data_IF_634280433977
#
_entry.id   IF_634280433977
#
_cell.length_a   1.000
_cell.length_b   1.000
_cell.length_c   1.000
_cell.angle_alpha   90.00
_cell.angle_beta   90.00
_cell.angle_gamma   90.00
#
_symmetry.space_group_name_H-M   'P 1'
#
loop_
_entity.id
_entity.type
_entity.pdbx_description
1 polymer ?
#
# COMPACT_ATOMS: atom_id res chain seq x y z
N UNK A 1 -15.34 -35.89 33.86
CA UNK A 1 -15.42 -34.79 33.22
C UNK A 1 -14.39 -34.12 32.36
N UNK A 2 -15.11 -34.50 30.98
CA UNK A 2 -14.58 -34.29 29.73
C UNK A 2 -14.38 -32.56 29.70
N UNK A 3 -13.79 -32.15 29.58
CA UNK A 3 -13.62 -30.37 29.13
C UNK A 3 -14.09 -30.69 27.91
N UNK A 4 -15.14 -29.80 27.34
CA UNK A 4 -15.83 -29.63 26.41
C UNK A 4 -14.49 -28.85 25.31
N UNK A 5 -13.82 -29.67 24.47
CA UNK A 5 -12.94 -29.09 23.92
C UNK A 5 -13.14 -28.26 22.70
N UNK A 6 -12.68 -27.03 22.76
CA UNK A 6 -12.68 -25.94 22.09
C UNK A 6 -12.63 -26.37 20.35
N UNK A 7 -13.57 -25.57 19.10
CA UNK A 7 -13.20 -26.87 18.46
C UNK A 7 -11.89 -25.79 17.65
N UNK A 8 -11.41 -26.90 16.59
CA UNK A 8 -10.20 -26.04 16.03
C UNK A 8 -9.86 -25.07 15.21
N UNK A 9 -11.04 -24.64 14.52
CA UNK A 9 -11.46 -23.27 14.18
C UNK A 9 -10.88 -21.82 15.73
N UNK A 10 -11.66 -22.48 16.55
CA UNK A 10 -11.67 -21.45 17.58
C UNK A 10 -10.41 -21.20 17.86
N UNK A 11 -9.43 -22.35 18.20
CA UNK A 11 -8.35 -22.21 18.91
C UNK A 11 -7.33 -21.44 18.13
N UNK A 12 -7.41 -21.79 16.95
CA UNK A 12 -6.65 -21.43 16.07
C UNK A 12 -6.75 -19.96 15.79
N UNK A 13 -7.76 -19.50 15.78
CA UNK A 13 -8.23 -18.10 15.81
C UNK A 13 -7.59 -17.31 16.93
N UNK A 14 -8.46 -17.65 18.21
CA UNK A 14 -8.20 -17.18 19.66
C UNK A 14 -6.54 -16.58 19.56
N UNK A 15 -5.89 -18.17 19.24
CA UNK A 15 -3.88 -17.82 19.22
C UNK A 15 -3.12 -16.89 17.97
N UNK A 16 -4.03 -17.29 16.48
CA UNK A 16 -3.60 -16.42 15.54
C UNK A 16 -4.26 -14.73 16.11
N UNK A 17 -5.19 -14.35 16.42
CA UNK A 17 -5.85 -13.31 16.79
C UNK A 17 -4.96 -12.42 17.60
N UNK A 18 -4.12 -12.45 18.74
CA UNK A 18 -3.47 -11.73 19.77
C UNK A 18 -2.65 -11.34 19.25
N UNK A 19 -3.15 -9.69 20.52
CA UNK A 19 -2.04 -8.83 20.07
C UNK A 19 -2.73 -8.05 18.54
N UNK A 20 -3.89 -8.33 17.79
CA UNK A 20 -3.93 -7.66 17.11
C UNK A 20 -5.32 -6.58 17.00
N UNK A 21 -4.68 -5.72 16.67
CA UNK A 21 -5.41 -4.28 16.75
C UNK A 21 -6.90 -4.21 15.64
N UNK A 22 -6.46 -4.37 14.35
CA UNK A 22 -7.36 -3.94 13.15
C UNK A 22 -8.66 -5.10 12.74
N UNK A 23 -9.64 -4.90 12.82
CA UNK A 23 -11.05 -5.53 12.19
C UNK A 23 -10.89 -6.18 11.01
N UNK A 24 -10.22 -5.39 10.09
CA UNK A 24 -10.15 -6.16 9.18
C UNK A 24 -9.23 -7.29 9.16
N UNK A 25 -7.73 -7.16 9.30
CA UNK A 25 -7.20 -8.33 9.55
C UNK A 25 -7.46 -9.28 10.38
N UNK A 26 -8.45 -9.06 11.47
CA UNK A 26 -8.94 -10.41 12.59
C UNK A 26 -10.16 -10.97 11.66
N UNK A 27 -10.94 -9.98 10.51
CA UNK A 27 -11.69 -11.01 9.82
C UNK A 27 -11.36 -12.00 8.46
N UNK A 28 -9.49 -11.52 7.77
CA UNK A 28 -9.21 -12.51 7.33
C UNK A 28 -8.85 -13.54 7.90
N UNK A 29 -8.26 -13.53 9.17
CA UNK A 29 -7.74 -14.42 9.96
C UNK A 29 -8.61 -15.37 10.15
N UNK A 30 -9.68 -14.77 10.87
CA UNK A 30 -10.71 -15.74 10.58
C UNK A 30 -11.28 -16.63 9.29
N UNK A 31 -11.54 -16.15 8.18
CA UNK A 31 -11.66 -16.84 7.35
C UNK A 31 -10.98 -17.41 7.13
N UNK A 32 -9.66 -17.28 7.06
CA UNK A 32 -8.39 -18.37 6.83
C UNK A 32 -8.48 -19.63 8.02
N UNK A 33 -8.79 -19.15 9.08
CA UNK A 33 -8.67 -20.39 10.22
C UNK A 33 -10.07 -21.27 9.77
N UNK A 34 -10.73 -21.21 9.32
CA UNK A 34 -12.19 -21.49 9.40
C UNK A 34 -11.70 -22.06 7.72
N UNK A 35 -11.46 -21.65 6.80
CA UNK A 35 -10.95 -22.48 5.55
C UNK A 35 -9.93 -23.67 6.19
N UNK A 36 -9.36 -23.54 6.93
CA UNK A 36 -8.21 -24.81 7.19
C UNK A 36 -8.54 -26.03 8.13
N UNK A 37 -9.54 -25.18 9.07
CA UNK A 37 -10.30 -26.26 9.78
C UNK A 37 -11.24 -27.04 9.27
N UNK A 38 -12.09 -26.25 8.04
CA UNK A 38 -12.70 -27.24 7.34
C UNK A 38 -11.76 -28.13 6.83
N UNK A 39 -10.64 -28.16 6.04
CA UNK A 39 -9.68 -28.66 5.26
C UNK A 39 -9.39 -30.13 6.62
N UNK A 40 -8.72 -29.78 7.37
CA UNK A 40 -8.40 -30.76 8.74
C UNK A 40 -9.59 -31.54 9.20
N UNK A 41 -10.79 -31.00 8.79
CA UNK A 41 -12.29 -31.70 9.48
C UNK A 41 -12.05 -32.81 8.46
N UNK A 42 -11.67 -33.06 7.42
CA UNK A 42 -11.70 -33.73 5.87
C UNK A 42 -10.93 -35.04 6.52
N UNK A 43 -9.71 -34.28 7.00
CA UNK A 43 -8.46 -35.13 7.57
C UNK A 43 -8.54 -35.85 8.69
N UNK A 44 -9.32 -35.84 9.26
CA UNK A 44 -9.70 -36.56 10.72
C UNK A 44 -9.74 -35.52 12.06
N UNK A 45 -8.89 -34.53 11.62
CA UNK A 45 -7.55 -33.98 12.23
C UNK A 45 -9.06 -32.65 12.95
N UNK A 46 -9.12 -32.36 14.28
CA UNK A 46 -10.15 -31.45 15.22
C UNK A 46 -9.49 -31.14 16.44
N UNK A 47 -8.34 -31.32 16.55
CA UNK A 47 -7.43 -31.12 17.88
C UNK A 47 -6.13 -30.36 17.29
N UNK A 48 -5.82 -28.69 17.92
CA UNK A 48 -5.07 -28.31 17.27
C UNK A 48 -3.78 -28.34 17.99
N UNK A 49 -3.27 -29.26 19.10
CA UNK A 49 -2.50 -30.07 19.55
C UNK A 49 -1.59 -31.15 18.40
N UNK A 50 -2.46 -31.49 17.11
CA UNK A 50 -2.32 -32.20 16.51
C UNK A 50 -2.09 -31.38 14.90
N UNK A 51 -2.36 -30.25 14.88
CA UNK A 51 -1.46 -29.01 13.53
C UNK A 51 0.17 -29.16 13.60
N UNK A 52 1.06 -29.58 13.04
CA UNK A 52 2.24 -29.43 13.13
C UNK A 52 2.44 -28.99 11.99
N UNK A 53 4.24 -28.47 11.99
CA UNK A 53 4.29 -28.05 10.15
C UNK A 53 4.44 -29.05 9.40
N UNK A 54 4.26 -30.41 9.29
CA UNK A 54 3.99 -31.23 8.03
C UNK A 54 2.51 -30.86 7.43
N UNK A 55 1.87 -30.94 8.46
CA UNK A 55 0.41 -30.67 8.17
C UNK A 55 0.41 -29.27 7.38
N UNK A 56 0.50 -28.44 8.05
CA UNK A 56 0.47 -26.96 7.47
C UNK A 56 1.16 -27.46 6.15
N UNK A 57 2.31 -27.82 5.48
CA UNK A 57 3.42 -28.18 4.54
C UNK A 57 1.93 -29.10 3.40
N UNK A 58 1.53 -29.98 4.34
CA UNK A 58 0.38 -30.42 3.35
C UNK A 58 -0.72 -29.66 2.76
N UNK A 59 -1.01 -28.92 4.02
CA UNK A 59 -2.31 -27.88 3.31
C UNK A 59 -1.71 -26.81 2.49
N UNK A 60 -0.19 -26.52 2.74
CA UNK A 60 0.33 -25.59 1.48
C UNK A 60 0.36 -26.09 0.19
N UNK A 61 0.51 -27.61 0.01
CA UNK A 61 0.89 -28.23 -1.08
C UNK A 61 -1.13 -28.23 -1.96
N UNK A 62 -2.23 -28.84 -1.06
CA UNK A 62 -3.27 -28.50 -1.01
C UNK A 62 -3.80 -26.88 -2.01
N UNK A 63 -3.09 -25.85 -1.40
CA UNK A 63 -3.49 -24.67 -1.84
C UNK A 63 -2.99 -24.32 -3.10
N UNK A 64 -2.05 -24.73 -3.14
CA UNK A 64 -1.18 -24.76 -4.75
C UNK A 64 -1.40 -25.61 -6.07
N UNK A 65 -2.22 -27.31 -5.14
CA UNK A 65 -3.08 -27.98 -6.40
C UNK A 65 -4.71 -27.61 -6.51
N UNK A 66 -4.73 -26.61 -5.72
CA UNK A 66 -6.18 -26.23 -5.92
C UNK A 66 -6.91 -25.63 -7.56
N UNK A 67 -8.15 -26.03 -7.73
CA UNK A 67 -8.57 -25.79 -9.44
C UNK A 67 -9.08 -24.46 -9.15
N UNK A 68 -8.51 -23.40 -8.07
CA UNK A 68 -8.87 -21.99 -8.05
C UNK A 68 -7.76 -21.26 -8.68
N UNK A 69 -6.65 -21.90 -8.77
CA UNK A 69 -5.20 -21.59 -8.95
C UNK A 69 -4.65 -19.97 -7.83
N UNK A 70 -4.74 -20.61 -6.72
CA UNK A 70 -4.91 -19.17 -5.84
C UNK A 70 -2.91 -18.79 -5.78
N UNK A 71 -3.42 -17.47 -5.93
CA UNK A 71 -2.15 -16.47 -6.67
C UNK A 71 -0.89 -17.17 -4.96
N UNK A 72 0.29 -16.77 -5.22
CA UNK A 72 1.42 -16.69 -3.94
C UNK A 72 0.70 -15.92 -2.85
N UNK A 73 0.03 -14.75 -3.06
CA UNK A 73 -0.50 -13.34 -2.19
C UNK A 73 -1.54 -14.38 -1.28
N UNK A 74 -2.21 -14.85 -1.80
CA UNK A 74 -3.61 -15.82 -1.31
C UNK A 74 -3.30 -16.84 -0.60
N UNK A 75 -2.10 -17.30 -0.86
CA UNK A 75 -1.77 -18.79 -0.04
C UNK A 75 -1.15 -18.18 1.02
N UNK A 76 -0.14 -17.26 0.79
CA UNK A 76 0.69 -17.19 1.81
C UNK A 76 -0.40 -15.92 3.11
N UNK A 77 -1.63 -15.07 2.56
CA UNK A 77 -2.76 -14.87 3.54
C UNK A 77 -3.70 -15.79 3.95
N UNK A 78 -3.54 -17.13 3.53
CA UNK A 78 -4.15 -18.20 4.32
C UNK A 78 -3.54 -19.27 5.02
N UNK A 79 -1.76 -19.21 4.86
CA UNK A 79 -0.87 -19.59 5.72
C UNK A 79 -0.44 -18.88 6.91
N UNK A 80 -0.15 -17.45 6.78
CA UNK A 80 -0.14 -16.77 8.17
C UNK A 80 -0.68 -16.73 9.38
N UNK A 81 -1.96 -17.01 9.80
CA UNK A 81 -2.85 -17.10 10.40
C UNK A 81 -2.56 -18.43 11.29
N UNK A 82 -2.49 -19.48 10.31
CA UNK A 82 -2.11 -20.89 11.03
C UNK A 82 -0.69 -21.09 11.53
N UNK A 83 0.20 -20.47 10.56
CA UNK A 83 1.71 -20.47 11.28
C UNK A 83 1.82 -19.67 12.24
N UNK A 84 1.07 -18.74 12.60
CA UNK A 84 1.32 -18.05 13.67
C UNK A 84 0.50 -18.65 15.19
N UNK A 85 -0.49 -18.98 14.73
CA UNK A 85 -1.59 -19.99 15.63
C UNK A 85 -0.49 -21.24 16.80
N UNK A 86 0.47 -21.88 15.91
CA UNK A 86 0.86 -22.80 15.80
C UNK A 86 2.24 -22.72 16.44
N UNK A 87 2.93 -21.40 16.42
CA UNK A 87 4.18 -20.95 16.54
C UNK A 87 5.20 -21.84 15.50
N UNK A 88 4.45 -21.77 14.21
CA UNK A 88 5.86 -22.28 12.79
C UNK A 88 6.20 -21.05 12.13
N UNK A 89 7.64 -21.02 12.17
CA UNK A 89 8.01 -20.06 11.12
C UNK A 89 7.53 -20.44 9.70
N UNK A 90 6.32 -19.39 9.06
CA UNK A 90 6.08 -19.56 7.99
C UNK A 90 7.57 -20.02 6.50
N UNK A 91 8.23 -18.93 7.06
CA UNK A 91 9.72 -19.50 6.49
C UNK A 91 9.70 -21.11 5.92
N UNK A 92 9.69 -21.53 7.04
CA UNK A 92 9.73 -23.11 6.73
C UNK A 92 8.92 -23.98 6.45
N UNK A 93 8.02 -23.33 5.33
CA UNK A 93 6.65 -23.67 4.90
C UNK A 93 7.28 -23.39 3.27
N UNK A 94 7.39 -24.66 2.61
CA UNK A 94 7.45 -24.60 1.39
C UNK A 94 6.41 -23.65 0.58
N UNK A 95 6.39 -22.88 -0.27
CA UNK A 95 5.19 -22.65 -0.23
C UNK A 95 5.80 -21.13 -1.31
N UNK A 96 5.40 -20.90 -2.73
CA UNK A 96 4.92 -20.21 -3.98
C UNK A 96 5.86 -18.84 -3.70
N UNK A 97 6.77 -18.43 -4.14
CA UNK A 97 7.43 -17.18 -3.81
C UNK A 97 6.56 -16.04 -4.25
N UNK A 98 6.57 -14.89 -3.86
CA UNK A 98 5.30 -14.12 -4.69
C UNK A 98 6.58 -12.78 -5.14
N UNK A 99 5.95 -13.42 -6.46
CA UNK A 99 7.41 -12.02 -7.86
C UNK A 99 6.22 -10.95 -8.16
N UNK A 100 7.10 -9.92 -8.08
CA UNK A 100 6.48 -8.92 -8.74
C UNK A 100 5.90 -9.16 -9.99
N UNK A 101 5.95 -9.77 -10.74
CA UNK A 101 5.16 -9.93 -11.74
C UNK A 101 3.92 -10.63 -11.76
N UNK A 102 3.69 -11.27 -10.98
CA UNK A 102 2.35 -12.20 -10.00
C UNK A 102 1.47 -10.85 -9.81
N UNK A 103 1.91 -9.42 -9.57
CA UNK A 103 0.72 -8.55 -9.37
C UNK A 103 0.29 -8.42 -10.07
N UNK A 104 -0.89 -9.08 -10.08
CA UNK A 104 -1.75 -8.77 -11.55
C UNK A 104 -3.07 -7.96 -10.92
N UNK A 105 -3.32 -8.10 -9.64
CA UNK A 105 -4.82 -7.09 -8.90
C UNK A 105 -4.93 -5.65 -9.42
N UNK A 106 -5.95 -5.57 -10.02
CA UNK A 106 -6.32 -3.97 -10.77
C UNK A 106 -5.13 -3.78 -11.79
N UNK A 107 -4.71 -4.47 -12.56
CA UNK A 107 -3.95 -4.25 -14.04
C UNK A 107 -4.46 -4.83 -14.91
N UNK A 108 -5.10 -5.54 -14.92
CA UNK A 108 -6.05 -6.04 -16.21
C UNK A 108 -6.99 -5.34 -16.39
N UNK A 109 -7.66 -5.23 -17.41
CA UNK A 109 -8.21 -4.28 -18.09
C UNK A 109 -10.32 -5.13 -17.24
N UNK A 110 -10.12 -6.50 -18.12
CA UNK A 110 -11.13 -7.08 -17.63
C UNK A 110 -11.69 -7.57 -16.43
N UNK A 111 -10.62 -7.10 -15.58
CA UNK A 111 -11.06 -7.74 -14.37
C UNK A 111 -12.38 -6.83 -13.56
N UNK A 112 -12.51 -5.77 -14.05
CA UNK A 112 -13.39 -4.71 -13.36
C UNK A 112 -14.39 -4.08 -14.40
N UNK A 113 -14.99 -4.94 -15.10
CA UNK A 113 -15.45 -3.67 -16.01
C UNK A 113 -16.92 -2.87 -15.85
N UNK A 114 -17.33 -3.02 -14.69
CA UNK A 114 -18.34 -2.26 -14.02
C UNK A 114 -17.73 -1.31 -13.49
N UNK A 115 -16.60 -1.19 -12.87
CA UNK A 115 -15.90 0.20 -12.23
C UNK A 115 -15.29 0.85 -13.59
N UNK A 116 -14.62 0.05 -14.45
CA UNK A 116 -14.45 1.09 -15.63
C UNK A 116 -15.72 1.75 -16.39
N UNK A 117 -16.90 1.32 -16.10
CA UNK A 117 -17.82 2.03 -16.94
C UNK A 117 -18.67 3.04 -16.08
N UNK A 118 -18.02 3.11 -14.65
CA UNK A 118 -18.28 4.11 -13.75
C UNK A 118 -17.43 5.28 -13.57
N UNK A 119 -16.04 4.45 -14.27
CA UNK A 119 -14.84 5.83 -14.98
C UNK A 119 -14.85 6.68 -15.93
N UNK A 120 -16.02 5.95 -16.55
CA UNK A 120 -16.27 7.04 -17.66
C UNK A 120 -17.68 8.28 -17.49
N UNK A 121 -18.31 7.61 -15.95
CA UNK A 121 -19.72 8.14 -15.90
C UNK A 121 -19.03 9.56 -15.57
N UNK A 122 -20.22 10.22 -16.13
CA UNK A 122 -20.43 12.34 -15.55
C UNK A 122 -20.51 12.26 -14.34
N UNK A 123 -20.90 11.41 -13.65
CA UNK A 123 -21.45 11.58 -11.69
C UNK A 123 -20.10 11.05 -10.69
N UNK A 124 -18.91 10.55 -11.75
CA UNK A 124 -17.65 10.42 -11.28
C UNK A 124 -16.55 11.12 -11.45
N UNK A 125 -16.79 11.94 -12.46
CA UNK A 125 -16.09 12.98 -13.49
C UNK A 125 -15.28 13.93 -11.90
N UNK A 126 -15.61 13.97 -11.20
CA UNK A 126 -14.69 15.45 -10.14
C UNK A 126 -13.94 14.47 -9.33
N UNK A 127 -14.63 12.82 -8.62
CA UNK A 127 -13.70 11.92 -7.55
C UNK A 127 -12.22 11.66 -8.97
N UNK A 128 -12.81 11.25 -10.14
CA UNK A 128 -11.50 10.76 -10.92
C UNK A 128 -10.67 11.72 -11.32
N UNK A 129 -11.10 13.04 -11.67
CA UNK A 129 -9.89 14.25 -11.56
C UNK A 129 -9.33 14.72 -10.26
N UNK A 130 -10.07 14.59 -9.51
CA UNK A 130 -9.22 14.48 -8.29
C UNK A 130 -8.44 13.71 -7.76
N UNK A 131 -8.72 12.25 -7.74
CA UNK A 131 -8.14 11.33 -7.59
C UNK A 131 -6.59 11.47 -8.78
N UNK A 132 -6.69 11.38 -9.71
CA UNK A 132 -5.57 11.80 -10.60
C UNK A 132 -4.39 12.82 -10.25
N UNK A 133 -5.02 13.93 -9.49
CA UNK A 133 -4.36 15.11 -9.01
C UNK A 133 -3.45 14.98 -7.80
N UNK A 134 -4.42 13.75 -7.03
CA UNK A 134 -3.72 13.58 -5.63
C UNK A 134 -3.46 11.96 -5.33
N UNK A 135 -3.71 11.12 -5.98
CA UNK A 135 -3.56 9.78 -5.62
C UNK A 135 -3.80 9.05 -4.46
N UNK A 136 -4.52 9.46 -3.37
CA UNK A 136 -4.55 9.44 -2.13
C UNK A 136 -5.51 8.07 -1.84
N UNK A 137 -5.56 7.11 -1.08
CA UNK A 137 -6.21 6.25 -1.03
C UNK A 137 -7.66 6.27 -0.71
N UNK A 138 -8.63 5.29 -1.31
CA UNK A 138 -10.07 5.22 -1.05
C UNK A 138 -10.75 6.00 0.38
N UNK A 139 -10.24 5.24 1.15
CA UNK A 139 -10.53 5.57 3.11
C UNK A 139 -9.86 6.67 3.03
N UNK A 140 -8.94 7.01 2.71
CA UNK A 140 -8.78 9.15 2.55
C UNK A 140 -9.67 9.87 1.80
N UNK A 141 -10.15 9.20 0.68
CA UNK A 141 -11.20 10.45 0.02
C UNK A 141 -12.22 10.57 0.92
N UNK A 142 -12.71 9.43 1.41
CA UNK A 142 -14.12 9.18 1.73
C UNK A 142 -14.19 10.18 3.16
N UNK A 143 -13.09 10.49 3.76
CA UNK A 143 -12.96 11.33 5.01
C UNK A 143 -12.10 12.96 4.84
N UNK A 144 -12.22 12.95 3.26
CA UNK A 144 -11.79 14.52 3.07
C UNK A 144 -12.39 15.50 3.30
N UNK A 145 -12.33 16.85 3.51
CA UNK A 145 -13.18 18.15 3.75
C UNK A 145 -12.55 19.16 3.39
N UNK A 146 -13.23 19.91 2.83
CA UNK A 146 -13.75 21.40 1.81
C UNK A 146 -11.69 21.73 2.85
N UNK A 147 -11.36 21.79 3.54
CA UNK A 147 -10.52 22.68 4.44
C UNK A 147 -9.08 21.72 4.45
N UNK A 148 -9.24 20.71 3.26
CA UNK A 148 -8.00 19.55 3.72
C UNK A 148 -7.16 20.23 2.53
N UNK A 149 -7.64 20.86 1.55
CA UNK A 149 -6.94 21.95 0.87
C UNK A 149 -6.15 22.82 1.32
N UNK A 150 -4.60 22.60 1.52
CA UNK A 150 -4.29 23.44 2.55
C UNK A 150 -2.66 24.30 0.98
N UNK A 151 -2.40 25.38 1.56
CA UNK A 151 -1.15 26.23 0.75
C UNK A 151 -0.40 26.21 1.84
N UNK A 152 0.68 25.50 1.46
CA UNK A 152 1.94 25.49 2.59
C UNK A 152 3.06 26.32 1.87
N UNK A 153 4.25 26.06 2.39
CA UNK A 153 5.21 27.30 2.30
C UNK A 153 5.97 27.46 0.41
N UNK A 154 6.41 28.33 0.52
CA UNK A 154 6.47 28.37 -1.21
C UNK A 154 5.81 28.03 -2.05
N UNK A 155 4.86 28.49 -1.86
CA UNK A 155 3.69 28.21 -2.91
C UNK A 155 2.83 27.01 -3.27
N UNK A 156 3.43 25.84 -2.13
CA UNK A 156 3.31 24.32 -2.76
C UNK A 156 2.11 24.19 -2.38
N UNK A 157 1.28 23.03 -2.88
CA UNK A 157 -0.32 22.89 -2.38
C UNK A 157 -0.20 21.73 -2.18
N UNK A 158 -1.15 21.52 -1.12
CA UNK A 158 -1.02 19.59 -0.33
C UNK A 158 -2.60 20.01 0.34
N UNK A 159 -3.44 18.55 -0.33
CA UNK A 159 -3.60 17.77 0.76
C UNK A 159 -3.68 17.01 2.06
N UNK A 160 -4.52 17.68 3.01
CA UNK A 160 -4.14 17.18 4.33
C UNK A 160 -4.75 15.56 4.71
N UNK A 161 -4.03 14.45 4.67
CA UNK A 161 -4.90 13.68 4.95
C UNK A 161 -4.27 13.54 6.64
N UNK A 162 -5.37 13.71 7.49
CA UNK A 162 -5.77 13.59 8.89
C UNK A 162 -5.10 12.28 9.52
N UNK A 163 -6.07 11.27 8.79
CA UNK A 163 -5.87 10.06 9.03
C UNK A 163 -5.59 9.35 8.10
N UNK A 164 -4.31 8.99 8.10
CA UNK A 164 -3.86 7.99 6.67
C UNK A 164 -3.16 6.29 7.58
N UNK A 165 -2.78 5.72 6.63
CA UNK A 165 -2.22 4.48 7.15
C UNK A 165 -1.72 3.99 8.53
N UNK A 166 -2.44 3.35 9.35
CA UNK A 166 -1.65 3.51 10.59
C UNK A 166 -2.19 4.50 12.00
N UNK A 167 -3.21 5.50 11.26
CA UNK A 167 -3.53 6.55 12.16
C UNK A 167 -2.43 7.96 11.16
N UNK A 168 -1.51 7.62 10.43
CA UNK A 168 -0.55 8.67 10.43
C UNK A 168 -1.04 10.00 9.60
N UNK A 169 -0.90 11.70 10.01
CA UNK A 169 -1.18 12.40 9.47
C UNK A 169 0.06 12.69 8.21
N UNK A 170 -0.58 12.80 7.41
CA UNK A 170 0.50 13.56 5.97
C UNK A 170 -0.12 14.30 5.17
N UNK A 171 0.78 15.18 4.43
CA UNK A 171 0.29 16.19 3.56
C UNK A 171 0.58 15.66 2.55
N UNK A 172 0.06 16.01 1.16
CA UNK A 172 0.09 14.96 0.11
C UNK A 172 0.22 15.79 -1.16
N UNK A 173 0.95 16.30 -1.86
CA UNK A 173 1.59 17.27 -2.76
C UNK A 173 0.63 17.21 -3.93
N UNK A 174 0.01 18.13 -4.56
CA UNK A 174 -0.55 18.57 -5.27
C UNK A 174 1.07 19.19 -6.48
N UNK A 175 0.85 18.63 -7.73
CA UNK A 175 1.36 19.31 -9.07
C UNK A 175 0.67 20.60 -9.43
N UNK A 176 1.78 21.26 -9.45
CA UNK A 176 1.48 22.56 -10.07
C UNK A 176 0.27 23.25 -11.29
N UNK A 177 -0.08 21.97 -11.73
CA UNK A 177 -0.47 22.01 -13.14
C UNK A 177 -1.78 21.93 -12.84
N UNK A 178 -1.87 20.95 -11.52
CA UNK A 178 -3.13 20.37 -10.91
C UNK A 178 -3.83 21.24 -9.80
N UNK A 179 -3.15 22.05 -9.68
CA UNK A 179 -3.84 23.39 -8.41
C UNK A 179 -4.79 23.70 -9.14
N UNK A 180 -5.08 24.19 -9.74
CA UNK A 180 -6.10 25.10 -10.49
C UNK A 180 -7.49 24.38 -10.21
N UNK A 181 -7.33 22.83 -10.41
CA UNK A 181 -8.45 21.84 -10.62
C UNK A 181 -8.95 21.24 -9.32
N UNK A 182 -7.45 21.29 -8.82
CA UNK A 182 -8.20 20.68 -7.26
C UNK A 182 -8.67 21.91 -6.51
N UNK A 183 -8.23 23.09 -6.36
CA UNK A 183 -8.51 24.22 -5.93
C UNK A 183 -10.51 24.41 -6.28
N UNK A 184 -10.67 23.77 -7.46
CA UNK A 184 -11.75 24.41 -7.60
C UNK A 184 -13.09 23.18 -7.57
N UNK A 185 -12.77 21.99 -7.68
CA UNK A 185 -13.20 20.57 -6.60
C UNK A 185 -13.48 20.84 -5.41
N UNK A 186 -12.43 21.33 -4.60
CA UNK A 186 -12.85 21.80 -3.53
C UNK A 186 -13.71 23.39 -2.81
N UNK A 187 -13.25 24.20 -3.58
CA UNK A 187 -14.15 25.54 -3.48
C UNK A 187 -15.41 25.31 -3.25
N UNK A 188 -15.97 24.12 -4.43
CA UNK A 188 -17.27 24.15 -4.73
C UNK A 188 -18.35 23.55 -3.17
N UNK A 189 -17.30 22.76 -2.29
CA UNK A 189 -18.18 22.26 -0.79
C UNK A 189 -17.97 23.31 0.03
N UNK A 190 -19.08 23.23 0.80
CA UNK A 190 -19.45 23.88 1.87
C UNK A 190 -18.32 23.64 2.98
N UNK A 191 -17.96 24.84 3.80
CA UNK A 191 -16.64 24.43 5.23
C UNK A 191 -17.75 23.30 6.15
N UNK A 192 -17.07 22.78 6.34
CA UNK A 192 -17.14 21.18 7.14
C UNK A 192 -17.59 20.58 6.92
N UNK A 193 -17.88 20.30 5.58
CA UNK A 193 -18.41 19.16 4.81
C UNK A 193 -17.25 18.43 4.14
N UNK A 194 -17.73 17.18 3.78
CA UNK A 194 -16.81 16.14 2.98
C UNK A 194 -17.07 16.40 1.37
N UNK A 195 -15.68 16.89 0.69
CA UNK A 195 -15.20 16.71 -0.66
C UNK A 195 -16.56 15.95 -1.20
N UNK A 196 -16.18 14.62 -0.71
CA UNK A 196 -17.44 13.51 -1.67
C UNK A 196 -18.58 13.17 -0.64
N UNK A 197 -19.28 12.63 -1.28
CA UNK A 197 -20.99 12.10 -0.55
C UNK A 197 -20.11 11.05 -0.45
N UNK A 198 -21.12 10.10 0.33
CA UNK A 198 -21.33 8.49 0.21
C UNK A 198 -21.44 7.74 -0.86
N UNK A 199 -22.43 8.26 -1.22
CA UNK A 199 -22.80 7.58 -2.75
C UNK A 199 -21.57 7.75 -3.20
N UNK A 200 -21.15 8.99 -3.61
CA UNK A 200 -19.74 8.75 -5.10
C UNK A 200 -19.17 7.95 -4.49
N UNK A 201 -18.46 7.97 -2.98
CA UNK A 201 -17.59 7.05 -2.51
C UNK A 201 -18.26 5.67 -2.90
N UNK A 202 -19.51 5.34 -2.79
CA UNK A 202 -20.25 3.60 -3.08
C UNK A 202 -19.53 2.92 -4.50
N UNK A 203 -18.70 3.44 -4.99
CA UNK A 203 -18.36 2.74 -6.61
C UNK A 203 -17.45 1.69 -6.51
N UNK A 204 -17.54 0.86 -7.73
CA UNK A 204 -16.16 0.16 -8.22
C UNK A 204 -14.98 0.67 -8.73
N UNK A 205 -14.84 2.05 -8.57
CA UNK A 205 -13.63 2.84 -9.67
C UNK A 205 -12.49 2.21 -9.34
N UNK A 206 -11.41 1.43 -9.61
CA UNK A 206 -10.01 1.05 -9.43
C UNK A 206 -8.90 2.07 -9.56
N UNK A 207 -9.55 3.40 -8.20
CA UNK A 207 -9.05 4.43 -7.59
C UNK A 207 -7.19 3.76 -7.04
N UNK A 208 -7.04 2.79 -7.04
CA UNK A 208 -5.13 2.44 -6.60
C UNK A 208 -4.81 2.54 -8.22
N UNK A 209 -5.35 1.99 -9.41
CA UNK A 209 -4.80 2.45 -10.30
C UNK A 209 -4.54 4.23 -10.84
N UNK A 210 -5.69 4.80 -10.79
CA UNK A 210 -5.37 6.08 -10.71
C UNK A 210 -4.11 6.61 -9.67
N UNK A 211 -4.13 6.02 -8.41
CA UNK A 211 -2.94 6.30 -7.63
C UNK A 211 -1.44 6.23 -8.54
N UNK A 212 -1.64 4.91 -9.17
CA UNK A 212 -0.13 4.67 -9.74
C UNK A 212 -0.28 5.46 -10.76
N UNK A 213 -1.26 5.87 -11.38
CA UNK A 213 -0.72 7.13 -12.71
C UNK A 213 0.09 8.24 -11.85
N UNK A 214 -0.94 8.95 -11.14
CA UNK A 214 -0.61 9.89 -10.13
C UNK A 214 1.15 9.56 -9.69
N UNK A 215 1.55 8.89 -9.16
CA UNK A 215 2.79 8.38 -8.96
C UNK A 215 4.34 8.70 -10.26
N UNK A 216 3.08 8.51 -11.17
CA UNK A 216 4.38 8.20 -12.25
C UNK A 216 4.37 9.56 -12.97
N UNK A 217 3.01 10.49 -12.80
CA UNK A 217 2.91 12.10 -13.41
C UNK A 217 4.23 12.71 -12.20
N UNK A 218 4.32 12.27 -11.14
CA UNK A 218 4.97 12.84 -10.03
C UNK A 218 6.35 12.52 -10.28
N UNK A 219 6.73 11.06 -10.68
CA UNK A 219 7.93 10.90 -10.97
C UNK A 219 8.08 11.27 -12.24
N UNK A 220 7.67 11.36 -13.27
CA UNK A 220 8.10 12.78 -14.39
C UNK A 220 8.05 14.04 -14.11
N UNK A 221 7.25 14.84 -13.53
CA UNK A 221 8.05 16.02 -13.11
C UNK A 221 9.19 16.05 -12.05
N UNK A 222 9.31 14.78 -11.28
CA UNK A 222 10.40 15.18 -10.87
C UNK A 222 11.81 15.21 -11.06
N UNK A 223 12.03 14.13 -12.08
CA UNK A 223 12.69 14.00 -12.92
C UNK A 223 13.24 14.82 -13.99
N UNK A 224 12.43 15.77 -13.91
CA UNK A 224 12.49 16.83 -15.36
C UNK A 224 12.82 17.84 -14.74
N UNK A 225 12.62 17.99 -13.42
CA UNK A 225 12.53 19.41 -12.62
C UNK A 225 14.04 19.74 -11.96
N UNK A 226 14.66 18.48 -11.20
CA UNK A 226 15.77 18.02 -10.96
C UNK A 226 16.96 18.19 -12.66
N UNK A 227 16.38 17.65 -13.53
CA UNK A 227 17.40 18.01 -14.55
C UNK A 227 17.45 19.17 -15.18
N UNK A 228 16.73 19.91 -15.10
CA UNK A 228 16.30 21.44 -16.11
C UNK A 228 16.54 22.75 -14.88
N UNK A 229 16.20 22.04 -13.87
CA UNK A 229 16.66 23.41 -12.95
C UNK A 229 17.74 23.43 -11.82
N UNK A 230 18.67 24.23 -12.15
CA UNK A 230 20.10 24.53 -11.41
C UNK A 230 19.49 24.27 -9.96
N UNK A 231 19.95 23.70 -8.92
CA UNK A 231 20.27 23.73 -7.40
C UNK A 231 18.65 23.06 -6.83
N UNK A 232 17.87 22.71 -7.81
CA UNK A 232 16.88 21.95 -7.57
C UNK A 232 16.73 20.64 -6.94
N UNK A 233 17.79 19.79 -7.15
CA UNK A 233 17.90 18.47 -6.20
C UNK A 233 18.56 18.71 -5.05
N UNK A 234 19.40 19.76 -4.66
CA UNK A 234 19.76 20.10 -3.78
C UNK A 234 19.14 20.73 -2.87
N UNK A 235 18.64 21.82 -3.00
CA UNK A 235 16.70 21.68 -2.26
C UNK A 235 15.51 21.44 -1.85
N UNK A 236 15.49 20.32 -2.96
CA UNK A 236 14.47 19.06 -2.90
C UNK A 236 14.77 17.85 -1.77
N UNK A 237 16.53 17.37 -1.74
CA UNK A 237 16.89 16.90 -0.65
C UNK A 237 17.03 17.22 1.03
N UNK A 238 17.23 18.53 1.23
CA UNK A 238 17.14 19.57 2.23
C UNK A 238 15.83 19.53 2.26
N UNK A 239 14.60 19.94 2.19
CA UNK A 239 13.24 19.87 1.85
C UNK A 239 12.56 18.37 2.69
N UNK A 240 13.37 16.53 1.88
CA UNK A 240 12.84 16.01 1.68
C UNK A 240 13.34 15.68 3.23
N UNK A 241 14.62 15.64 3.76
CA UNK A 241 15.34 15.59 5.02
C UNK A 241 14.27 16.39 6.05
N UNK A 242 14.31 17.93 6.23
CA UNK A 242 13.43 18.32 7.06
C UNK A 242 11.98 17.94 7.47
N UNK A 243 11.54 17.43 5.86
CA UNK A 243 10.10 16.66 6.57
C UNK A 243 10.39 15.29 7.01
N UNK A 244 11.38 14.63 6.92
CA UNK A 244 12.24 13.53 7.78
C UNK A 244 11.72 13.54 9.12
N UNK A 245 13.38 14.54 9.62
CA UNK A 245 13.21 15.59 11.05
C UNK A 245 11.68 15.34 11.85
N UNK A 246 10.83 16.09 11.11
CA UNK A 246 9.84 16.65 11.33
C UNK A 246 8.75 15.44 12.00
N UNK A 247 8.38 14.36 11.07
CA UNK A 247 7.91 13.29 11.38
C UNK A 247 8.97 12.14 11.94
N UNK A 248 9.90 12.07 12.60
CA UNK A 248 10.55 11.23 13.39
C UNK A 248 11.12 11.79 14.83
N UNK A 249 10.65 13.07 15.10
CA UNK A 249 11.03 14.01 16.21
C UNK A 249 11.29 13.19 17.59
N UNK A 250 9.30 12.22 17.67
CA UNK A 250 9.70 12.00 18.79
C UNK A 250 10.58 10.51 19.17
N UNK A 251 10.87 9.66 17.62
CA UNK A 251 12.03 9.05 17.86
C UNK A 251 13.39 9.53 18.36
N UNK A 252 13.68 10.86 17.33
CA UNK A 252 14.62 11.79 17.81
C UNK A 252 15.02 11.56 19.58
N UNK A 253 13.52 12.14 20.13
CA UNK A 253 13.98 12.42 21.64
C UNK A 253 13.91 10.55 22.34
N UNK A 254 13.32 9.99 22.02
CA UNK A 254 13.02 8.64 22.69
C UNK A 254 14.12 7.90 22.47
N UNK A 255 15.22 7.52 21.26
CA UNK A 255 16.30 6.90 21.17
C UNK A 255 16.99 7.47 19.25
N UNK A 256 17.95 8.48 20.15
CA UNK A 256 18.54 9.20 18.71
C UNK A 256 19.73 8.17 18.45
N UNK A 257 20.51 7.62 18.63
CA UNK A 257 21.16 6.08 17.65
C UNK A 257 20.54 5.76 17.16
N UNK A 258 19.21 5.41 17.26
CA UNK A 258 17.66 4.37 15.87
C UNK A 258 17.92 5.77 15.19
N UNK A 259 16.99 6.95 15.96
CA UNK A 259 16.97 7.89 15.01
C UNK A 259 17.92 7.97 13.94
N UNK A 260 19.27 8.18 14.24
CA UNK A 260 20.40 8.27 13.20
C UNK A 260 20.66 7.51 12.03
N UNK A 261 20.58 6.32 12.51
CA UNK A 261 20.74 4.70 11.85
C UNK A 261 19.97 5.10 10.55
N UNK A 262 18.76 5.59 10.86
CA UNK A 262 17.56 5.91 10.24
C UNK A 262 17.05 7.22 8.96
N UNK A 263 18.06 7.79 9.56
CA UNK A 263 18.22 9.22 9.04
C UNK A 263 19.39 9.10 7.58
N UNK A 264 20.59 8.32 8.41
CA UNK A 264 21.16 7.74 7.63
C UNK A 264 21.38 7.18 6.19
N UNK A 265 20.57 5.91 6.71
CA UNK A 265 19.60 5.12 5.60
C UNK A 265 18.83 5.86 4.99
N UNK A 266 18.10 7.08 5.20
CA UNK A 266 17.02 7.71 4.22
C UNK A 266 18.07 8.57 3.22
N UNK A 267 19.19 9.49 3.63
CA UNK A 267 19.90 10.00 2.93
C UNK A 267 20.30 9.22 1.60
N UNK A 268 20.94 7.73 2.31
CA UNK A 268 21.82 7.24 1.26
C UNK A 268 20.82 6.62 -0.08
N UNK A 269 19.32 6.27 0.36
CA UNK A 269 18.40 5.92 -0.31
C UNK A 269 18.10 7.35 -1.38
N UNK A 270 18.65 8.41 -1.46
CA UNK A 270 18.28 9.64 -1.96
C UNK A 270 20.05 10.09 -2.51
N UNK A 271 20.94 9.65 -2.80
CA UNK A 271 22.38 9.33 -3.51
C UNK A 271 22.10 10.16 -4.73
N UNK A 272 23.48 10.43 -5.43
CA UNK A 272 22.90 10.76 -6.67
C UNK A 272 23.27 9.26 -7.62
N UNK A 273 23.19 8.06 -7.31
CA UNK A 273 23.81 6.85 -8.06
C UNK A 273 22.21 6.56 -8.54
N UNK A 274 22.20 6.03 -9.62
CA UNK A 274 20.87 5.41 -10.22
C UNK A 274 20.16 4.80 -9.48
N UNK A 275 18.66 4.25 -9.31
CA UNK A 275 18.43 3.39 -9.28
C UNK A 275 18.22 2.01 -10.25
N UNK A 276 18.97 1.03 -10.19
CA UNK A 276 18.87 0.20 -11.28
C UNK A 276 18.69 -1.38 -10.73
N UNK A 277 16.81 -1.38 -11.85
CA UNK A 277 16.32 -2.24 -11.73
C UNK A 277 16.43 -3.83 -11.41
N UNK A 278 16.48 -4.76 -10.65
CA UNK A 278 16.66 -6.28 -10.70
C UNK A 278 15.87 -7.18 -10.59
N UNK A 279 15.98 -8.19 -11.23
CA UNK A 279 15.23 -9.34 -10.99
C UNK A 279 13.82 -9.41 -12.07
N UNK A 280 13.18 -9.91 -11.32
CA UNK A 280 11.62 -9.92 -11.84
C UNK A 280 11.12 -8.29 -12.62
N UNK A 281 11.59 -7.34 -11.55
CA UNK A 281 10.97 -5.70 -11.67
C UNK A 281 11.76 -5.90 -13.02
N UNK A 282 13.28 -5.76 -13.36
CA UNK A 282 13.96 -5.88 -15.03
C UNK A 282 13.39 -6.37 -16.11
N UNK A 283 12.73 -7.46 -15.43
CA UNK A 283 12.37 -8.43 -16.66
C UNK A 283 11.07 -7.75 -16.98
N UNK A 284 10.12 -7.47 -16.27
CA UNK A 284 8.88 -6.67 -16.50
C UNK A 284 9.44 -5.16 -16.82
N UNK A 285 9.64 -4.78 -16.52
CA UNK A 285 9.96 -3.38 -17.20
C UNK A 285 10.69 -3.58 -18.88
N UNK A 286 11.24 -4.04 -18.51
CA UNK A 286 11.52 -4.63 -20.34
C UNK A 286 10.45 -4.75 -21.00
N UNK A 287 9.66 -5.81 -20.54
CA UNK A 287 8.17 -6.71 -21.57
C UNK A 287 7.03 -5.10 -21.68
N UNK A 288 7.43 -4.56 -20.64
CA UNK A 288 6.54 -3.36 -20.91
C UNK A 288 6.79 -2.21 -21.84
N UNK A 289 8.04 -1.97 -21.90
CA UNK A 289 8.94 -1.36 -22.62
C UNK A 289 9.28 0.38 -21.61
N UNK A 290 9.54 -0.35 -20.58
CA UNK A 290 9.81 0.72 -19.19
C UNK A 290 11.25 0.86 -19.25
N UNK A 291 11.75 1.99 -18.86
CA UNK A 291 12.96 2.27 -18.01
C UNK A 291 13.95 1.22 -17.18
N UNK A 292 14.75 0.93 -16.80
CA UNK A 292 15.43 0.41 -15.89
C UNK A 292 16.10 0.48 -15.36
N UNK A 293 16.42 2.28 -15.26
CA UNK A 293 16.81 2.81 -14.48
C UNK A 293 16.13 4.14 -14.20
N UNK A 294 16.11 4.39 -12.79
CA UNK A 294 15.31 5.72 -12.59
C UNK A 294 16.47 6.44 -11.60
N UNK A 295 16.11 8.23 -11.36
CA UNK A 295 16.14 8.67 -10.53
C UNK A 295 15.83 8.45 -8.82
N UNK A 296 17.01 8.14 -8.34
CA UNK A 296 16.70 8.14 -7.07
C UNK A 296 15.81 9.04 -5.83
N UNK A 297 16.31 10.30 -6.40
CA UNK A 297 15.94 11.31 -5.39
C UNK A 297 14.40 11.97 -6.08
N UNK A 298 14.23 11.48 -7.32
CA UNK A 298 13.03 11.57 -7.68
C UNK A 298 11.67 10.64 -7.43
N UNK A 299 12.02 9.25 -7.19
CA UNK A 299 11.92 8.60 -6.39
C UNK A 299 11.30 8.55 -5.45
N UNK A 300 12.53 9.45 -4.52
CA UNK A 300 11.84 9.32 -3.24
C UNK A 300 10.69 10.12 -2.76
N UNK A 301 10.99 11.44 -3.96
CA UNK A 301 9.88 12.45 -3.51
C UNK A 301 8.90 12.32 -3.91
N UNK A 302 8.74 11.07 -5.02
CA UNK A 302 7.33 10.40 -5.03
C UNK A 302 6.97 9.31 -3.84
N UNK A 303 7.90 9.08 -3.77
CA UNK A 303 7.74 8.32 -1.73
C UNK A 303 7.06 8.65 -0.96
N UNK A 304 7.55 9.91 -1.01
CA UNK A 304 6.91 10.80 0.42
C UNK A 304 5.92 12.21 0.38
N UNK A 305 6.25 12.45 -0.82
CA UNK A 305 4.71 13.81 -0.98
C UNK A 305 3.62 13.29 -1.91
N UNK A 306 3.69 12.12 -2.42
CA UNK A 306 2.64 11.39 -3.25
C UNK A 306 1.86 10.34 -2.59
N UNK A 307 2.85 9.29 -1.77
CA UNK A 307 2.43 8.17 -1.46
C UNK A 307 2.96 7.60 0.16
N UNK A 308 3.63 8.55 0.87
CA UNK A 308 3.41 8.71 2.30
C UNK A 308 3.85 7.47 3.04
N UNK A 309 4.85 6.57 2.29
CA UNK A 309 5.35 5.42 3.10
C UNK A 309 6.71 5.58 2.97
N UNK A 310 7.76 6.56 2.43
CA UNK A 310 8.96 6.81 2.80
C UNK A 310 9.95 5.48 2.26
N UNK A 311 10.04 4.47 1.14
CA UNK A 311 10.02 3.35 0.94
C UNK A 311 10.37 3.56 -0.75
N UNK A 312 11.95 3.33 -1.19
CA UNK A 312 12.17 3.10 -2.99
C UNK A 312 11.65 1.96 -2.95
N UNK A 313 11.78 0.93 -2.52
CA UNK A 313 11.57 -0.44 -3.24
C UNK A 313 10.01 -0.37 -3.37
N UNK A 314 9.10 0.06 -2.27
CA UNK A 314 8.09 -0.35 -2.62
C UNK A 314 7.08 0.57 -3.54
N UNK A 315 7.86 1.99 -4.05
CA UNK A 315 7.58 3.19 -5.01
C UNK A 315 7.73 1.70 -6.17
N UNK A 316 9.10 1.86 -6.68
CA UNK A 316 9.28 1.02 -8.04
C UNK A 316 8.60 -0.42 -8.65
N UNK A 317 8.11 -1.20 -6.91
CA UNK A 317 7.32 -2.51 -7.49
C UNK A 317 6.13 -2.20 -7.85
N UNK A 318 5.25 -1.34 -6.90
CA UNK A 318 3.74 -1.32 -7.08
C UNK A 318 3.55 -0.13 -7.91
N UNK A 319 4.39 0.86 -8.39
CA UNK A 319 3.72 2.58 -8.48
C UNK A 319 4.66 2.82 -9.72
N UNK A 320 5.46 2.18 -10.10
CA UNK A 320 6.25 2.90 -11.37
C UNK A 320 6.47 1.49 -12.25
N UNK A 321 6.68 -0.11 -12.10
CA UNK A 321 6.74 -0.33 -12.69
C UNK A 321 5.94 -1.44 -13.12
#
# INVERSE_FOLDING_TARGET
MSRNKNSLQFELFKRASEGLKGNTTRKQYKYACKKFASWCKEQGIKQIEKVDKDLIQKYSNHLQEDHFKFSAGTIHTYLAPICKACGVNMRDINKPRRKSNTITKGRQEAENPFGKLQETSPEFKRLITLQKAVGIRRNELENLKREDFIKGEYGIYYVHVRKGKGGKETFQMILPKDVPIVKNIFEEVPTGHNVFSKDEMNNKINLHALRREHANDVYQFFENIILTVNGFARSLRERLIKMFERGNYDLYKANPQKYEAKLKRFIDDMNDTPYELRGENKKRAIQNGKPVIYNRLALMAVSVLALSHWRLDVTVVNYIV
#
